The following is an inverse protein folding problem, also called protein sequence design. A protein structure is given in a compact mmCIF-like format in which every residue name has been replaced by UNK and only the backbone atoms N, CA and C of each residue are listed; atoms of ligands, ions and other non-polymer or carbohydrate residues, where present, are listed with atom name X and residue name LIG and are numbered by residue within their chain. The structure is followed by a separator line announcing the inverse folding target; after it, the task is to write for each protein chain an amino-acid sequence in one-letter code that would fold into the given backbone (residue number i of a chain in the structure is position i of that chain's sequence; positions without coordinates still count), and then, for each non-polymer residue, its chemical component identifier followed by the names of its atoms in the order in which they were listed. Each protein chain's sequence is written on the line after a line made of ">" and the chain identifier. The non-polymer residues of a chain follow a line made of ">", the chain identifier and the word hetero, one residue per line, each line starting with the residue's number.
data_IF_963794251984
#
_entry.id   IF_963794251984
#
_cell.length_a   1.000
_cell.length_b   1.000
_cell.length_c   1.000
_cell.angle_alpha   90.00
_cell.angle_beta   90.00
_cell.angle_gamma   90.00
#
_symmetry.space_group_name_H-M   'P 1'
#
loop_
_entity.id
_entity.type
_entity.pdbx_description
1 polymer ?
#
# COMPACT_ATOMS: atom_id res chain seq x y z
N UNK A 1 21.05 3.25 -1.75
CA UNK A 1 19.89 2.31 -2.26
C UNK A 1 18.29 3.36 -1.91
N UNK A 2 17.82 4.11 -3.09
CA UNK A 2 16.73 4.83 -2.84
C UNK A 2 15.53 3.67 -2.79
N UNK A 3 14.81 3.54 -1.40
CA UNK A 3 13.51 3.34 -1.38
C UNK A 3 12.73 4.09 -1.46
N UNK A 4 13.00 5.62 -1.88
CA UNK A 4 12.27 6.67 -2.11
C UNK A 4 10.72 7.14 -3.19
N UNK A 5 10.02 5.50 -3.07
CA UNK A 5 9.09 5.43 -4.41
C UNK A 5 8.17 4.66 -3.84
N UNK A 6 8.22 3.97 -2.68
CA UNK A 6 7.14 2.92 -1.74
C UNK A 6 6.85 3.25 -0.24
N UNK A 7 5.84 3.62 -0.40
CA UNK A 7 5.64 3.98 1.36
C UNK A 7 4.85 2.61 2.06
N UNK A 8 5.32 1.69 3.08
CA UNK A 8 4.29 1.20 3.88
C UNK A 8 3.22 1.50 4.28
N UNK A 9 2.09 0.81 3.93
CA UNK A 9 0.58 0.84 4.38
C UNK A 9 -0.42 0.24 5.03
N UNK A 10 -1.31 0.02 5.90
CA UNK A 10 -2.55 -1.24 5.97
C UNK A 10 -3.58 -0.43 5.16
N UNK A 11 -3.99 -1.75 4.09
CA UNK A 11 -5.37 -1.56 3.58
C UNK A 11 -6.27 -1.51 5.25
N UNK A 12 -7.49 -0.80 5.33
CA UNK A 12 -8.56 -0.44 5.48
C UNK A 12 -9.74 -1.65 5.24
N UNK A 13 -9.85 -1.30 4.16
CA UNK A 13 -10.68 -2.48 2.98
C UNK A 13 -9.84 -3.28 2.03
N UNK A 14 -10.75 -4.56 1.61
CA UNK A 14 -9.72 -5.39 0.00
C UNK A 14 -9.81 -4.23 -1.03
N UNK A 15 -7.90 -3.69 -1.83
CA UNK A 15 -8.08 -3.10 -2.66
C UNK A 15 -7.65 -4.13 -3.71
N UNK A 16 -7.99 -3.78 -4.81
CA UNK A 16 -7.47 -4.16 -6.16
C UNK A 16 -6.85 -3.14 -7.18
N UNK A 17 -4.98 -2.93 -6.10
CA UNK A 17 -4.30 -1.85 -6.38
C UNK A 17 -3.30 -2.69 -6.66
N UNK A 18 -2.02 -2.14 -7.61
CA UNK A 18 -0.72 -2.70 -7.80
C UNK A 18 0.15 -2.54 -6.62
N UNK A 19 0.57 -3.01 -5.83
CA UNK A 19 0.91 -2.96 -4.67
C UNK A 19 2.39 -3.86 -4.49
N UNK A 20 3.32 -3.87 -3.55
CA UNK A 20 4.32 -5.09 -3.26
C UNK A 20 3.82 -5.23 -1.85
N UNK A 21 4.24 -6.97 -1.45
CA UNK A 21 4.44 -7.22 -0.10
C UNK A 21 5.37 -6.66 0.87
N UNK A 22 4.41 -6.69 1.83
CA UNK A 22 5.19 -5.59 3.22
C UNK A 22 6.70 -6.33 3.55
N UNK A 23 7.28 -7.41 3.46
CA UNK A 23 8.40 -7.86 3.86
C UNK A 23 9.31 -8.57 2.32
N UNK A 24 8.44 -8.11 1.31
CA UNK A 24 9.06 -8.74 -0.51
C UNK A 24 8.97 -8.07 -1.39
N UNK A 25 10.02 -7.78 -2.00
CA UNK A 25 9.31 -6.88 -3.79
C UNK A 25 8.58 -8.01 -4.49
N UNK A 26 7.25 -8.62 -4.04
CA UNK A 26 6.53 -9.53 -5.07
C UNK A 26 5.30 -8.88 -5.24
N UNK A 27 4.79 -8.62 -6.28
CA UNK A 27 3.96 -8.03 -6.71
C UNK A 27 2.55 -8.52 -6.33
N UNK A 28 2.10 -7.51 -5.57
CA UNK A 28 -0.01 -7.85 -5.24
C UNK A 28 -0.96 -7.32 -6.05
N UNK A 29 -1.70 -8.03 -6.57
CA UNK A 29 -2.89 -7.30 -7.74
C UNK A 29 -4.53 -7.13 -6.86
N UNK A 30 -3.98 -7.85 -5.34
CA UNK A 30 -4.83 -7.79 -4.31
C UNK A 30 -4.23 -7.35 -2.58
N UNK A 31 -5.31 -6.86 -2.08
CA UNK A 31 -4.36 -6.78 -0.58
C UNK A 31 -5.63 -6.71 0.20
N UNK A 32 -5.76 -7.23 0.90
CA UNK A 32 -6.90 -7.79 2.13
C UNK A 32 -7.08 -6.45 3.12
N UNK A 33 -8.18 -6.42 3.37
CA UNK A 33 -8.51 -5.42 5.06
C UNK A 33 -7.75 -5.88 5.71
N UNK A 34 -6.88 -4.97 6.42
CA UNK A 34 -6.10 -5.06 7.28
C UNK A 34 -4.39 -5.92 7.34
N UNK A 35 -4.37 -6.05 6.35
CA UNK A 35 -3.07 -6.37 5.47
C UNK A 35 -1.69 -5.27 5.26
N UNK A 36 -0.63 -5.72 5.69
CA UNK A 36 0.52 -4.44 5.25
C UNK A 36 0.55 -4.91 3.93
N UNK A 37 0.65 -3.58 2.77
CA UNK A 37 1.40 -3.73 1.86
C UNK A 37 2.28 -2.55 1.66
N UNK A 38 2.94 -2.29 0.58
CA UNK A 38 4.18 -1.25 0.03
C UNK A 38 3.33 -0.81 -1.16
N UNK A 39 2.88 0.27 -1.44
CA UNK A 39 2.35 1.31 -2.35
C UNK A 39 3.05 2.14 -2.89
N UNK A 40 3.34 2.91 -4.09
CA UNK A 40 3.72 4.23 -4.30
C UNK A 40 3.11 5.39 -4.02
N UNK A 41 4.24 6.27 -3.54
CA UNK A 41 4.24 7.17 -2.05
C UNK A 41 3.01 8.25 -3.26
N UNK A 42 3.29 8.25 -4.47
CA UNK A 42 2.11 9.13 -4.91
C UNK A 42 0.77 8.99 -4.55
N UNK A 43 0.15 7.59 -4.70
CA UNK A 43 -1.14 7.43 -4.33
C UNK A 43 -1.31 7.55 -2.73
N UNK A 44 -0.04 7.62 -1.83
CA UNK A 44 -0.80 7.74 -0.26
C UNK A 44 -1.51 8.59 -0.11
N UNK A 45 -1.48 9.96 -0.55
CA UNK A 45 -2.43 11.26 0.13
C UNK A 45 -4.09 10.75 -0.39
N UNK A 46 -4.08 10.95 -1.51
CA UNK A 46 -5.09 10.11 -2.54
C UNK A 46 -5.73 9.07 -1.32
N UNK A 47 -5.57 7.91 -1.06
CA UNK A 47 -6.03 6.65 -0.72
C UNK A 47 -6.37 6.78 0.77
N UNK A 48 -5.58 7.65 1.73
CA UNK A 48 -5.26 8.08 2.67
C UNK A 48 -6.76 9.15 3.09
N UNK A 49 -6.94 9.88 2.13
CA UNK A 49 -7.98 10.88 2.48
C UNK A 49 -9.05 10.21 2.06
N UNK A 50 -9.56 9.18 1.27
CA UNK A 50 -10.66 8.53 0.94
C UNK A 50 -10.83 7.24 2.26
N UNK A 51 -9.91 7.45 2.91
CA UNK A 51 -10.37 6.15 4.19
C UNK A 51 -9.96 4.73 3.61
N UNK A 52 -9.15 4.79 2.23
CA UNK A 52 -8.25 3.36 1.97
C UNK A 52 -7.88 2.60 2.49
N UNK A 53 -6.81 3.32 3.41
CA UNK A 53 -5.69 2.69 3.99
C UNK A 53 -5.35 3.84 4.93
N UNK A 54 -4.01 3.35 5.74
CA UNK A 54 -3.91 3.61 7.07
C UNK A 54 -2.21 3.84 6.50
N UNK A 55 -1.26 4.93 6.43
CA UNK A 55 0.34 5.01 5.72
C UNK A 55 0.86 4.87 7.29
N UNK A 56 2.16 4.32 7.16
CA UNK A 56 2.32 3.22 8.53
C UNK A 56 4.16 4.40 8.34
#
# INVERSE_FOLDING_TARGET
>A
TNLSGFALIRAVRTLHIHALAADSDRILDTVQAGDLARIQEIYVHELARDGLIVAL
#
